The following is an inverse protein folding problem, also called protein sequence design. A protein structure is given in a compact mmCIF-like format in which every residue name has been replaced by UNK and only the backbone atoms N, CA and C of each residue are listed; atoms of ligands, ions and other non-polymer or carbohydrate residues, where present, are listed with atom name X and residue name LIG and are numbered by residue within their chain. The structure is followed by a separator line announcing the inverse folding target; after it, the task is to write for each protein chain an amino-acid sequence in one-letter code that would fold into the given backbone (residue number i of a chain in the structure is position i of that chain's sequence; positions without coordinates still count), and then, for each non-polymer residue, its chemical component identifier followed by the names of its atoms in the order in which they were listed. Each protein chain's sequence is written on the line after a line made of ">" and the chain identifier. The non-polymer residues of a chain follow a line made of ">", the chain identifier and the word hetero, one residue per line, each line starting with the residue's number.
data_IF_164973028280
#
_entry.id   IF_164973028280
#
_cell.length_a   1.000
_cell.length_b   1.000
_cell.length_c   1.000
_cell.angle_alpha   90.00
_cell.angle_beta   90.00
_cell.angle_gamma   90.00
#
_symmetry.space_group_name_H-M   'P 1'
#
loop_
_entity.id
_entity.type
_entity.pdbx_description
1 polymer ?
#
# COMPACT_ATOMS: atom_id res chain seq x y z
N UNK A 1 0.84 -13.02 -3.56
CA UNK A 1 2.50 -12.73 -3.55
C UNK A 1 2.93 -12.09 -1.63
N UNK A 2 4.48 -12.01 -1.90
CA UNK A 2 4.77 -11.38 -0.63
C UNK A 2 5.55 -10.03 -1.04
N UNK A 3 5.77 -9.47 0.15
CA UNK A 3 6.50 -8.08 -0.10
C UNK A 3 7.82 -8.02 -0.50
N UNK A 4 8.66 -9.46 -0.52
CA UNK A 4 9.78 -9.28 -1.02
C UNK A 4 9.48 -9.66 -2.86
N UNK A 5 8.60 -10.18 -3.06
CA UNK A 5 8.23 -10.31 -4.60
C UNK A 5 7.70 -9.31 -5.43
N UNK A 6 7.38 -8.47 -4.52
CA UNK A 6 6.81 -6.59 -5.05
C UNK A 6 8.19 -6.25 -4.81
N UNK A 7 8.67 -6.31 -4.14
CA UNK A 7 10.21 -5.48 -4.12
C UNK A 7 11.54 -6.31 -4.94
N UNK A 8 11.20 -7.37 -5.46
CA UNK A 8 11.79 -8.03 -6.47
C UNK A 8 11.28 -7.76 -7.86
N UNK A 9 9.94 -7.52 -7.86
CA UNK A 9 9.31 -6.84 -9.17
C UNK A 9 9.31 -5.37 -9.56
N UNK A 10 9.40 -4.78 -8.71
CA UNK A 10 9.83 -3.00 -8.32
C UNK A 10 11.59 -2.78 -9.13
N UNK A 11 11.84 -3.78 -8.44
CA UNK A 11 13.99 -3.68 -8.54
C UNK A 11 14.10 -4.15 -10.48
N UNK A 12 13.53 -5.43 -10.92
CA UNK A 12 13.26 -5.66 -12.11
C UNK A 12 12.62 -4.98 -13.22
N UNK A 13 12.12 -4.39 -12.33
CA UNK A 13 11.26 -3.38 -13.78
C UNK A 13 11.29 -1.69 -13.70
N UNK A 14 12.82 -1.28 -12.82
CA UNK A 14 12.61 -0.14 -12.26
C UNK A 14 12.67 1.41 -13.26
N UNK A 15 13.42 0.34 -14.13
CA UNK A 15 13.24 1.60 -15.64
C UNK A 15 12.42 1.90 -16.45
N UNK A 16 11.20 1.33 -16.50
CA UNK A 16 10.19 1.48 -17.03
C UNK A 16 9.71 2.07 -15.82
N UNK A 17 9.08 1.61 -14.74
CA UNK A 17 8.23 1.96 -13.72
C UNK A 17 8.85 4.41 -13.23
N UNK A 18 10.31 4.04 -13.59
CA UNK A 18 10.88 5.57 -13.40
C UNK A 18 10.30 6.37 -14.42
N UNK A 19 10.54 5.73 -16.04
CA UNK A 19 9.70 6.18 -17.04
C UNK A 19 8.43 6.74 -16.66
N UNK A 20 7.56 6.02 -16.64
CA UNK A 20 5.94 6.18 -16.08
C UNK A 20 5.68 7.62 -14.96
N UNK A 21 6.77 7.40 -13.90
CA UNK A 21 6.31 8.16 -12.95
C UNK A 21 7.61 9.73 -13.31
N UNK A 22 8.09 9.86 -14.40
CA UNK A 22 8.68 10.74 -14.88
C UNK A 22 8.08 12.30 -14.69
N UNK A 23 6.83 12.51 -14.45
CA UNK A 23 5.77 13.48 -13.62
C UNK A 23 6.25 13.59 -12.54
N UNK A 24 7.08 12.57 -11.67
CA UNK A 24 7.34 13.09 -10.32
C UNK A 24 8.72 12.40 -9.61
N UNK A 25 9.31 11.55 -10.41
CA UNK A 25 10.55 11.20 -10.35
C UNK A 25 11.70 12.68 -10.93
N UNK A 26 11.86 13.56 -10.32
CA UNK A 26 12.83 15.02 -10.88
C UNK A 26 14.12 14.19 -11.11
N UNK A 27 14.62 13.16 -10.57
CA UNK A 27 16.05 13.09 -10.50
C UNK A 27 16.56 11.70 -11.75
N UNK A 28 17.76 12.02 -12.25
CA UNK A 28 18.24 12.01 -13.76
C UNK A 28 18.86 10.07 -12.87
N UNK A 29 18.60 9.74 -11.86
CA UNK A 29 19.51 8.37 -11.06
C UNK A 29 17.98 7.27 -11.21
N UNK A 30 18.11 6.24 -11.50
CA UNK A 30 16.97 5.36 -11.05
C UNK A 30 17.01 4.94 -9.56
N UNK A 31 15.83 5.27 -8.80
CA UNK A 31 16.28 4.87 -7.26
C UNK A 31 16.30 3.28 -6.72
N UNK A 32 17.06 3.17 -5.70
CA UNK A 32 16.89 1.53 -4.94
C UNK A 32 15.48 2.00 -4.53
N UNK A 33 14.50 1.70 -4.44
CA UNK A 33 13.54 1.23 -3.63
C UNK A 33 13.57 0.35 -2.84
N UNK A 34 13.84 0.23 -1.38
CA UNK A 34 13.70 -0.64 -0.27
C UNK A 34 12.24 -0.88 0.63
N UNK A 35 11.54 -1.75 -0.01
CA UNK A 35 10.13 -1.96 0.76
C UNK A 35 10.72 -2.43 2.49
N UNK A 36 10.76 -1.56 3.23
CA UNK A 36 10.09 -1.48 4.81
C UNK A 36 9.21 -1.57 5.41
N UNK A 37 8.67 -2.01 6.27
CA UNK A 37 7.24 -1.83 6.68
C UNK A 37 7.53 -0.39 8.01
N UNK A 38 6.30 -0.16 8.45
CA UNK A 38 5.99 1.28 8.99
C UNK A 38 6.68 2.64 8.13
N UNK A 39 6.76 2.46 7.11
CA UNK A 39 7.65 3.53 6.21
C UNK A 39 6.51 4.50 5.49
N UNK A 40 6.82 5.41 4.99
CA UNK A 40 5.86 6.05 5.14
C UNK A 40 6.58 6.46 3.07
N UNK A 41 5.88 6.30 2.01
CA UNK A 41 6.57 7.02 0.69
C UNK A 41 5.84 7.68 0.51
N UNK A 42 6.72 8.67 -0.36
CA UNK A 42 6.58 9.78 -0.66
C UNK A 42 6.52 10.47 -2.47
N UNK A 43 5.98 10.77 -2.62
CA UNK A 43 6.64 11.55 -4.37
C UNK A 43 7.21 10.23 -5.09
N UNK A 44 8.31 10.54 -6.16
CA UNK A 44 8.99 9.67 -6.57
C UNK A 44 8.71 7.55 -6.12
N UNK A 45 8.77 7.64 -5.00
CA UNK A 45 8.98 5.80 -4.92
C UNK A 45 7.21 5.62 -4.28
N UNK A 46 6.31 6.58 -3.47
CA UNK A 46 5.03 5.85 -3.94
C UNK A 46 3.90 5.92 -5.27
N UNK A 47 4.76 7.00 -6.29
CA UNK A 47 4.91 6.26 -7.76
C UNK A 47 4.93 5.17 -8.15
N UNK A 48 6.19 4.81 -8.02
CA UNK A 48 7.04 4.05 -8.25
C UNK A 48 6.08 2.15 -7.85
N UNK A 49 5.59 2.78 -6.65
CA UNK A 49 5.37 1.39 -5.67
C UNK A 49 3.42 1.28 -6.40
N UNK A 50 3.06 2.33 -6.44
CA UNK A 50 1.60 2.34 -6.62
C UNK A 50 1.82 1.90 -8.58
N UNK A 51 2.45 2.36 -9.33
CA UNK A 51 2.41 1.93 -10.76
C UNK A 51 2.68 0.20 -10.80
N UNK A 52 3.56 -0.11 -9.57
CA UNK A 52 3.81 -1.51 -9.87
C UNK A 52 2.38 -2.30 -8.92
N UNK A 53 1.57 -1.89 -8.05
CA UNK A 53 0.56 -2.59 -7.74
C UNK A 53 -0.65 -2.70 -8.44
N UNK A 54 -0.80 -1.46 -9.29
CA UNK A 54 -1.58 -1.19 -10.61
C UNK A 54 -1.25 -2.40 -11.62
N UNK A 55 0.31 -2.45 -12.29
CA UNK A 55 0.59 -3.68 -13.28
C UNK A 55 0.25 -4.91 -12.90
N UNK A 56 0.53 -5.26 -11.23
CA UNK A 56 0.39 -6.57 -10.78
C UNK A 56 -1.17 -6.61 -10.58
N UNK A 57 -1.98 -6.21 -10.80
CA UNK A 57 -3.55 -6.01 -10.52
C UNK A 57 -4.17 -6.50 -9.45
N UNK A 58 -3.05 -6.39 -8.63
CA UNK A 58 -3.37 -6.86 -6.81
C UNK A 58 -5.24 -6.54 -6.30
N UNK A 59 -5.58 -7.50 -5.41
CA UNK A 59 -6.93 -7.03 -5.13
C UNK A 59 -6.31 -5.92 -3.79
N UNK A 60 -7.53 -4.98 -4.16
CA UNK A 60 -7.73 -3.89 -3.74
C UNK A 60 -9.32 -3.60 -2.95
N UNK A 61 -9.23 -2.81 -2.14
CA UNK A 61 -10.09 -2.18 -1.46
C UNK A 61 -10.06 -0.77 -0.80
N UNK A 62 -11.06 0.08 -1.38
CA UNK A 62 -11.21 1.41 -1.56
C UNK A 62 -12.61 1.88 0.07
N UNK A 63 -11.71 2.84 1.31
CA UNK A 63 -12.70 2.94 2.10
C UNK A 63 -12.68 4.36 2.05
N UNK A 64 -13.84 4.98 2.48
CA UNK A 64 -14.19 6.27 2.40
C UNK A 64 -14.14 6.67 4.03
N UNK A 65 -13.23 7.60 4.56
CA UNK A 65 -12.65 7.77 5.71
C UNK A 65 -13.20 9.06 6.15
N UNK A 66 -12.76 9.46 7.52
CA UNK A 66 -12.82 11.60 7.60
C UNK A 66 -12.02 11.63 6.97
N UNK A 67 -10.65 11.71 6.64
CA UNK A 67 -9.35 11.94 6.72
C UNK A 67 -9.18 12.05 5.03
N UNK A 68 -10.17 11.10 4.50
CA UNK A 68 -10.12 10.81 2.81
C UNK A 68 -10.23 9.79 2.32
N UNK A 69 -10.26 9.35 0.86
CA UNK A 69 -10.12 8.14 0.39
C UNK A 69 -9.37 7.23 0.51
N UNK A 70 -9.33 5.98 1.61
CA UNK A 70 -8.03 5.28 1.66
C UNK A 70 -8.32 3.79 0.76
N UNK A 71 -7.40 3.40 -0.28
CA UNK A 71 -7.18 2.43 -0.58
C UNK A 71 -6.10 0.93 -0.11
N UNK A 72 -6.58 0.11 0.48
CA UNK A 72 -5.98 -1.06 0.51
C UNK A 72 -5.41 -2.15 -0.32
N UNK A 73 -4.71 -2.57 0.00
CA UNK A 73 -3.75 -3.83 -1.13
C UNK A 73 -3.17 -4.64 -0.22
N UNK A 74 -3.79 -6.20 -0.54
CA UNK A 74 -3.61 -7.23 0.26
C UNK A 74 -2.24 -7.79 -0.25
N UNK A 75 -1.14 -8.19 0.24
CA UNK A 75 0.07 -8.73 0.02
C UNK A 75 -0.28 -9.87 0.97
N UNK A 76 0.45 -11.16 0.85
CA UNK A 76 0.48 -12.57 1.99
C UNK A 76 0.82 -11.98 3.24
N UNK A 77 1.80 -11.50 3.72
CA UNK A 77 2.83 -11.00 4.50
C UNK A 77 2.58 -9.36 5.02
N UNK A 78 1.60 -8.39 4.15
CA UNK A 78 1.67 -7.24 4.40
C UNK A 78 0.67 -6.69 4.02
N UNK A 79 0.09 -5.60 4.45
CA UNK A 79 -1.29 -4.47 3.93
C UNK A 79 -0.50 -3.44 3.34
N UNK A 80 -0.99 -2.62 2.24
CA UNK A 80 -0.66 -1.46 2.31
C UNK A 80 -1.76 -0.43 1.94
N UNK A 81 -0.95 0.85 2.53
CA UNK A 81 -2.56 1.38 2.94
C UNK A 81 -1.81 2.63 1.98
N UNK A 82 -2.62 2.76 0.49
CA UNK A 82 -2.14 3.99 -0.25
C UNK A 82 -3.04 5.33 -0.21
N UNK A 83 -2.98 6.17 0.31
CA UNK A 83 -3.26 7.91 0.56
C UNK A 83 -3.16 8.87 -0.72
N UNK A 84 -3.57 9.40 -0.52
CA UNK A 84 -3.80 10.79 -1.49
C UNK A 84 -2.49 11.56 -1.93
N UNK A 85 -1.56 11.45 -0.82
CA UNK A 85 -0.49 12.08 -0.59
C UNK A 85 1.11 10.70 -0.65
N UNK A 86 0.73 9.54 -0.40
CA UNK A 86 1.67 8.36 0.15
C UNK A 86 1.37 7.31 0.07
N UNK A 87 2.13 6.36 0.72
CA UNK A 87 2.09 4.90 0.57
C UNK A 87 2.50 4.55 1.69
N UNK A 88 2.13 3.87 2.40
CA UNK A 88 2.18 3.19 4.01
C UNK A 88 1.85 1.51 3.91
N UNK A 89 3.38 0.97 4.50
CA UNK A 89 3.35 -0.36 4.30
C UNK A 89 3.27 -0.91 5.76
N UNK A 90 2.53 -1.91 6.20
CA UNK A 90 2.41 -2.46 7.69
C UNK A 90 2.10 -3.45 7.19
N UNK A 91 3.03 -4.95 8.69
CA UNK A 91 2.83 -6.10 9.17
C UNK A 91 1.30 -6.42 9.07
N UNK A 92 0.55 -7.60 9.27
CA UNK A 92 -0.47 -8.12 9.33
C UNK A 92 -0.83 -7.39 11.04
N UNK A 93 0.26 -7.88 11.64
CA UNK A 93 -0.17 -7.58 13.16
C UNK A 93 -0.01 -5.74 13.29
N UNK A 94 0.93 -4.75 12.80
CA UNK A 94 0.83 -3.59 13.32
C UNK A 94 -0.46 -3.27 12.07
N UNK A 95 -1.09 -3.63 11.23
CA UNK A 95 -2.12 -3.64 10.86
C UNK A 95 -3.88 -3.91 11.23
N UNK A 96 -3.53 -4.43 12.15
CA UNK A 96 -4.84 -4.67 13.28
C UNK A 96 -4.78 -3.26 14.16
N UNK A 97 -3.47 -3.55 14.83
CA UNK A 97 -3.28 -2.01 15.51
C UNK A 97 -3.61 -1.03 15.29
N UNK A 98 -3.73 -0.83 13.86
CA UNK A 98 -3.49 0.51 13.04
C UNK A 98 -5.02 0.88 13.11
N UNK A 99 -5.69 -0.51 12.32
CA UNK A 99 -7.11 -0.38 12.38
C UNK A 99 -8.11 -0.09 13.30
N UNK A 100 -7.60 -0.79 14.63
CA UNK A 100 -8.43 -0.61 15.72
C UNK A 100 -8.22 1.36 16.22
N UNK A 101 -7.11 1.53 16.42
CA UNK A 101 -6.78 2.77 16.92
C UNK A 101 -7.77 4.11 15.33
N UNK A 102 -8.12 3.66 14.61
CA UNK A 102 -8.79 4.61 13.68
C UNK A 102 -10.33 4.52 13.93
N UNK A 103 -10.54 3.52 14.14
CA UNK A 103 -11.71 3.12 14.97
C UNK A 103 -12.11 3.95 16.12
N UNK A 104 -11.06 3.64 17.10
CA UNK A 104 -11.36 4.08 18.64
C UNK A 104 -10.96 5.39 18.53
N UNK A 105 -10.61 6.53 17.71
CA UNK A 105 -10.48 7.86 17.16
C UNK A 105 -11.35 8.46 16.40
N UNK A 106 -12.69 7.08 16.33
CA UNK A 106 -14.22 7.71 15.15
C UNK A 106 -13.32 7.88 14.17
N UNK A 107 -12.53 7.72 13.47
CA UNK A 107 -12.23 7.99 12.19
C UNK A 107 -13.25 7.33 11.21
N UNK A 108 -12.76 5.92 11.30
CA UNK A 108 -13.39 4.35 10.66
C UNK A 108 -14.68 3.81 11.29
N UNK A 109 -16.10 3.49 10.80
CA UNK A 109 -17.20 3.01 12.35
C UNK A 109 -16.32 1.44 11.93
N UNK A 110 -17.09 0.96 12.82
CA UNK A 110 -17.18 -0.37 13.26
C UNK A 110 -17.45 -1.82 12.45
N UNK A 111 -18.48 -1.11 11.73
CA UNK A 111 -19.17 -2.06 10.48
C UNK A 111 -17.73 -1.92 9.26
N UNK A 112 -17.02 -0.76 9.05
CA UNK A 112 -15.91 -0.25 8.17
C UNK A 112 -15.17 -1.20 8.31
N UNK A 113 -14.30 -1.39 9.84
CA UNK A 113 -13.48 -2.14 10.07
C UNK A 113 -14.03 -3.44 9.81
N UNK A 114 -15.23 -4.24 10.40
CA UNK A 114 -15.52 -5.26 10.45
C UNK A 114 -15.52 -5.80 8.87
N UNK A 115 -15.66 -4.88 7.74
CA UNK A 115 -16.05 -4.97 6.25
C UNK A 115 -14.63 -5.74 5.88
N UNK A 116 -14.06 -4.78 6.43
CA UNK A 116 -12.29 -4.53 5.64
C UNK A 116 -11.46 -5.69 6.08
N UNK A 117 -11.73 -6.25 7.75
CA UNK A 117 -11.47 -7.46 8.05
C UNK A 117 -11.37 -8.09 7.44
N UNK A 118 -13.05 -8.86 7.06
CA UNK A 118 -13.54 -9.73 6.67
C UNK A 118 -12.93 -9.90 5.38
N UNK A 119 -13.27 -8.86 4.22
CA UNK A 119 -12.66 -8.70 2.97
C UNK A 119 -10.98 -9.60 3.35
N UNK A 120 -9.73 -8.60 4.17
CA UNK A 120 -8.65 -9.49 3.84
C UNK A 120 -8.44 -10.39 4.07
N UNK A 121 -8.98 -11.47 5.02
CA UNK A 121 -9.60 -12.33 5.47
C UNK A 121 -9.50 -13.28 4.16
N UNK A 122 -10.56 -13.28 3.51
CA UNK A 122 -11.35 -13.83 2.16
C UNK A 122 -9.95 -13.90 1.28
N UNK A 123 -8.45 -12.91 1.24
CA UNK A 123 -7.85 -13.04 0.29
C UNK A 123 -6.67 -13.93 0.76
N UNK A 124 -6.34 -13.88 2.12
CA UNK A 124 -6.00 -14.07 2.83
C UNK A 124 -6.05 -15.75 3.00
N UNK A 125 -7.22 -16.18 2.75
CA UNK A 125 -7.78 -17.39 2.69
C UNK A 125 -7.36 -18.21 4.54
N UNK A 126 -7.85 -17.19 5.24
CA UNK A 126 -8.14 -17.54 6.95
C UNK A 126 -8.93 -16.98 7.73
#
# INVERSE_FOLDING_TARGET
>A
MRLCELEDFITSNIEELVRECAHVCKEPHVPSIIIEVNNVYKGCDSCIIYSSLDKLSLPTMNMKTSLGNVEYVVLEDAIIEVLEDGIIIYSLEEFEERINDLRDFGIVSEAEVTELISWIKSILKV
#
